data_IF_713445434483
#
_entry.id   IF_713445434483
#
_cell.length_a   1.000
_cell.length_b   1.000
_cell.length_c   1.000
_cell.angle_alpha   90.00
_cell.angle_beta   90.00
_cell.angle_gamma   90.00
#
_symmetry.space_group_name_H-M   'P 1'
#
loop_
_entity.id
_entity.type
_entity.pdbx_description
1 polymer ?
2 non-polymer ?
3 non-polymer ?
4 non-polymer ?
5 water ?
#
# COMPACT_ATOMS: atom_id res chain seq x y z
N UNK A 1 -0.40 -9.13 -6.62
CA UNK A 1 -1.44 -8.37 -7.34
C UNK A 1 -2.26 -7.51 -6.38
N UNK A 2 -3.12 -6.67 -6.95
CA UNK A 2 -4.06 -5.85 -6.17
C UNK A 2 -4.96 -6.71 -5.29
N UNK A 3 -5.27 -7.93 -5.72
CA UNK A 3 -6.03 -8.86 -4.89
C UNK A 3 -5.36 -9.10 -3.53
N UNK A 4 -4.08 -9.48 -3.56
CA UNK A 4 -3.33 -9.78 -2.33
C UNK A 4 -3.17 -8.55 -1.46
N UNK A 5 -2.87 -7.41 -2.09
CA UNK A 5 -2.68 -6.14 -1.38
C UNK A 5 -3.92 -5.78 -0.57
N UNK A 6 -5.09 -5.88 -1.20
CA UNK A 6 -6.35 -5.56 -0.55
C UNK A 6 -6.69 -6.49 0.60
N UNK A 7 -6.33 -7.77 0.48
CA UNK A 7 -6.61 -8.78 1.53
C UNK A 7 -5.69 -8.48 2.72
N UNK A 8 -4.42 -8.14 2.47
CA UNK A 8 -3.47 -7.80 3.52
C UNK A 8 -3.90 -6.57 4.32
N UNK A 9 -4.42 -5.57 3.62
CA UNK A 9 -4.83 -4.31 4.25
C UNK A 9 -6.08 -4.51 5.11
N UNK A 10 -6.99 -5.38 4.68
CA UNK A 10 -8.18 -5.68 5.47
C UNK A 10 -7.84 -6.51 6.71
N UNK A 11 -6.87 -7.40 6.57
CA UNK A 11 -6.46 -8.27 7.67
C UNK A 11 -5.75 -7.50 8.78
N UNK A 12 -4.96 -6.50 8.40
CA UNK A 12 -4.18 -5.71 9.36
C UNK A 12 -4.91 -4.51 9.93
N UNK A 13 -5.59 -3.76 9.07
CA UNK A 13 -6.29 -2.53 9.47
C UNK A 13 -7.76 -2.74 9.86
N UNK A 14 -8.38 -3.78 9.32
CA UNK A 14 -9.80 -4.04 9.55
C UNK A 14 -10.69 -3.20 8.64
N UNK A 15 -10.08 -2.42 7.75
CA UNK A 15 -10.79 -1.56 6.83
C UNK A 15 -10.76 -2.09 5.41
N UNK A 16 -11.84 -1.86 4.66
CA UNK A 16 -11.87 -2.16 3.24
C UNK A 16 -10.81 -1.29 2.57
N UNK A 17 -9.95 -1.89 1.76
CA UNK A 17 -8.81 -1.19 1.17
C UNK A 17 -9.18 -0.15 0.12
N UNK A 18 -10.21 -0.41 -0.66
CA UNK A 18 -10.64 0.54 -1.69
C UNK A 18 -11.35 1.74 -1.05
N UNK A 19 -12.29 1.48 -0.15
CA UNK A 19 -13.04 2.53 0.50
C UNK A 19 -12.15 3.46 1.33
N UNK A 20 -11.34 2.87 2.19
CA UNK A 20 -10.54 3.63 3.13
C UNK A 20 -9.22 4.16 2.59
N UNK A 21 -8.59 3.40 1.69
CA UNK A 21 -7.26 3.77 1.18
C UNK A 21 -7.17 3.90 -0.36
N UNK A 22 -8.24 3.61 -1.07
CA UNK A 22 -8.24 3.68 -2.53
C UNK A 22 -8.14 5.08 -3.09
N UNK A 23 -8.37 6.09 -2.26
CA UNK A 23 -8.27 7.50 -2.68
C UNK A 23 -7.79 8.40 -1.53
N UNK A 24 -7.02 7.84 -0.60
CA UNK A 24 -6.59 8.58 0.58
C UNK A 24 -5.35 9.42 0.34
N UNK A 25 -5.44 10.70 0.68
CA UNK A 25 -4.31 11.60 0.56
C UNK A 25 -3.75 11.72 -0.84
N UNK A 26 -2.45 11.95 -0.92
CA UNK A 26 -1.73 12.16 -2.17
C UNK A 26 -0.98 10.92 -2.68
N UNK A 27 -1.04 9.83 -1.93
CA UNK A 27 -0.23 8.64 -2.26
C UNK A 27 -0.98 7.30 -2.20
N UNK A 28 -2.05 7.22 -1.43
CA UNK A 28 -2.81 5.98 -1.31
C UNK A 28 -3.79 5.78 -2.44
N UNK A 29 -3.69 4.62 -3.10
CA UNK A 29 -4.63 4.22 -4.11
C UNK A 29 -4.27 4.67 -5.50
N UNK A 30 -5.26 5.18 -6.22
CA UNK A 30 -5.07 5.61 -7.60
C UNK A 30 -4.10 6.77 -7.74
N UNK A 31 -3.62 6.97 -8.97
CA UNK A 31 -2.75 8.09 -9.27
C UNK A 31 -1.30 7.83 -8.94
N UNK A 32 -0.55 8.91 -8.77
CA UNK A 32 0.88 8.85 -8.53
C UNK A 32 1.21 9.38 -7.14
N UNK A 33 2.50 9.55 -6.86
CA UNK A 33 2.92 10.05 -5.56
C UNK A 33 2.84 11.58 -5.49
N UNK A 34 2.75 12.08 -4.26
CA UNK A 34 2.80 13.50 -3.98
C UNK A 34 3.34 13.72 -2.56
N UNK A 35 3.40 14.97 -2.12
CA UNK A 35 3.81 15.29 -0.75
C UNK A 35 2.75 14.75 0.20
N UNK A 36 3.13 13.84 1.11
CA UNK A 36 2.18 13.25 2.05
C UNK A 36 1.49 14.26 2.97
N UNK A 37 0.22 14.01 3.27
CA UNK A 37 -0.56 14.88 4.16
C UNK A 37 -0.41 14.44 5.62
N UNK A 38 -0.21 13.14 5.84
CA UNK A 38 -0.01 12.60 7.19
C UNK A 38 0.79 11.28 7.16
N UNK A 39 0.81 10.56 8.28
CA UNK A 39 1.57 9.31 8.39
C UNK A 39 1.01 8.18 7.54
N UNK A 40 -0.31 8.03 7.54
CA UNK A 40 -1.00 7.03 6.70
C UNK A 40 -0.61 7.22 5.23
N UNK A 41 -0.52 8.48 4.82
CA UNK A 41 -0.16 8.85 3.46
C UNK A 41 1.31 8.58 3.14
N UNK A 42 2.18 8.76 4.14
CA UNK A 42 3.61 8.47 4.00
C UNK A 42 3.83 6.97 3.76
N UNK A 43 3.01 6.14 4.40
CA UNK A 43 3.02 4.69 4.19
C UNK A 43 2.85 4.34 2.72
N UNK A 44 1.88 5.00 2.08
CA UNK A 44 1.58 4.75 0.66
C UNK A 44 2.62 5.34 -0.28
N UNK A 45 3.27 6.42 0.16
CA UNK A 45 4.38 7.01 -0.58
C UNK A 45 5.52 5.99 -0.65
N UNK A 46 5.85 5.40 0.50
CA UNK A 46 6.92 4.41 0.61
C UNK A 46 6.57 3.19 -0.23
N UNK A 47 5.30 2.80 -0.19
CA UNK A 47 4.80 1.63 -0.90
C UNK A 47 4.98 1.72 -2.39
N UNK A 48 4.68 2.89 -2.95
CA UNK A 48 4.77 3.11 -4.39
C UNK A 48 6.24 3.19 -4.83
N UNK A 49 7.08 3.77 -3.99
CA UNK A 49 8.52 3.79 -4.22
C UNK A 49 9.07 2.35 -4.22
N UNK A 50 8.58 1.54 -3.29
CA UNK A 50 8.94 0.13 -3.18
C UNK A 50 8.59 -0.64 -4.46
N UNK A 51 7.49 -0.24 -5.10
CA UNK A 51 6.99 -0.87 -6.34
C UNK A 51 7.83 -0.55 -7.58
N UNK A 52 8.45 0.63 -7.62
CA UNK A 52 9.24 1.04 -8.79
C UNK A 52 10.41 0.13 -9.11
N UNK A 53 10.92 -0.56 -8.08
CA UNK A 53 12.07 -1.47 -8.22
C UNK A 53 11.72 -2.79 -8.90
N UNK A 54 10.44 -3.13 -8.94
CA UNK A 54 9.96 -4.39 -9.52
C UNK A 54 9.89 -4.31 -11.05
N UNK A 55 11.00 -4.58 -11.73
CA UNK A 55 11.04 -4.53 -13.19
C UNK A 55 10.68 -5.87 -13.86
N UNK A 56 10.88 -6.97 -13.14
CA UNK A 56 10.70 -8.33 -13.70
C UNK A 56 9.33 -8.94 -13.46
N UNK A 57 8.40 -8.17 -12.93
CA UNK A 57 7.02 -8.61 -12.74
C UNK A 57 6.07 -7.41 -12.67
N UNK A 58 4.78 -7.67 -12.49
CA UNK A 58 3.74 -6.64 -12.50
C UNK A 58 3.01 -6.57 -11.17
N UNK A 59 3.12 -5.43 -10.48
CA UNK A 59 2.50 -5.29 -9.17
C UNK A 59 0.97 -5.32 -9.20
N UNK A 60 0.38 -4.85 -10.29
CA UNK A 60 -1.07 -4.90 -10.46
C UNK A 60 -1.64 -6.28 -10.67
N UNK A 61 -1.08 -7.04 -11.61
CA UNK A 61 -1.74 -8.26 -12.13
C UNK A 61 -1.14 -9.60 -11.66
N UNK A 62 0.14 -9.64 -11.36
CA UNK A 62 0.77 -10.88 -10.96
C UNK A 62 0.48 -11.24 -9.51
N UNK A 63 -0.11 -12.42 -9.32
CA UNK A 63 -0.46 -12.91 -8.01
C UNK A 63 0.74 -13.63 -7.40
N UNK A 64 0.78 -13.65 -6.07
CA UNK A 64 1.80 -14.38 -5.32
C UNK A 64 1.17 -15.14 -4.15
N UNK A 65 1.97 -15.99 -3.51
CA UNK A 65 1.51 -16.80 -2.39
C UNK A 65 1.91 -16.16 -1.07
N UNK A 66 0.98 -16.15 -0.12
CA UNK A 66 1.24 -15.69 1.24
C UNK A 66 0.19 -16.23 2.22
N UNK A 67 0.53 -16.21 3.50
CA UNK A 67 -0.35 -16.70 4.55
C UNK A 67 -0.68 -15.66 5.60
N UNK A 68 -1.90 -15.75 6.13
CA UNK A 68 -2.34 -14.97 7.26
C UNK A 68 -2.42 -15.93 8.45
N UNK A 69 -1.27 -16.27 9.07
CA UNK A 69 -1.12 -17.27 10.14
C UNK A 69 -0.74 -16.52 11.43
N UNK A 70 -1.56 -16.73 12.47
CA UNK A 70 -1.35 -16.13 13.79
C UNK A 70 -1.30 -14.61 13.76
N UNK A 71 -2.24 -14.02 13.02
CA UNK A 71 -2.37 -12.57 12.89
C UNK A 71 -1.11 -11.89 12.35
N UNK A 72 -0.46 -12.55 11.40
CA UNK A 72 0.75 -12.02 10.77
C UNK A 72 0.87 -12.45 9.32
N UNK A 73 1.41 -11.57 8.48
CA UNK A 73 1.64 -11.86 7.08
C UNK A 73 2.99 -12.55 6.90
N UNK A 74 2.98 -13.70 6.21
CA UNK A 74 4.20 -14.41 5.86
C UNK A 74 4.22 -14.60 4.34
N UNK A 75 5.24 -14.06 3.68
CA UNK A 75 5.40 -14.20 2.24
C UNK A 75 5.98 -15.58 1.93
N UNK A 76 5.21 -16.40 1.23
CA UNK A 76 5.63 -17.76 0.87
C UNK A 76 5.87 -17.88 -0.64
N UNK A 77 6.40 -16.81 -1.22
CA UNK A 77 6.63 -16.74 -2.66
C UNK A 77 8.09 -17.00 -2.99
N UNK A 78 8.33 -17.86 -3.98
CA UNK A 78 9.68 -18.23 -4.37
C UNK A 78 10.20 -17.41 -5.56
N UNK A 79 9.30 -16.96 -6.44
CA UNK A 79 9.67 -16.06 -7.52
C UNK A 79 10.26 -14.80 -6.88
N UNK A 80 11.52 -14.48 -7.14
CA UNK A 80 12.19 -13.32 -6.53
C UNK A 80 11.41 -12.00 -6.63
N UNK A 81 10.94 -11.64 -7.82
CA UNK A 81 10.25 -10.37 -8.02
C UNK A 81 8.90 -10.33 -7.31
N UNK A 82 8.17 -11.44 -7.39
CA UNK A 82 6.88 -11.57 -6.71
C UNK A 82 7.05 -11.60 -5.19
N UNK A 83 8.21 -12.06 -4.74
CA UNK A 83 8.58 -12.05 -3.33
C UNK A 83 8.80 -10.60 -2.85
N UNK A 84 9.49 -9.80 -3.66
CA UNK A 84 9.71 -8.39 -3.33
C UNK A 84 8.39 -7.61 -3.35
N UNK A 85 7.48 -8.02 -4.24
CA UNK A 85 6.16 -7.40 -4.35
C UNK A 85 5.36 -7.69 -3.09
N UNK A 86 5.44 -8.93 -2.62
CA UNK A 86 4.75 -9.33 -1.41
C UNK A 86 5.25 -8.57 -0.18
N UNK A 87 6.57 -8.39 -0.08
CA UNK A 87 7.17 -7.65 1.03
C UNK A 87 6.83 -6.17 0.96
N UNK A 88 6.68 -5.63 -0.25
CA UNK A 88 6.23 -4.25 -0.42
C UNK A 88 4.82 -4.11 0.14
N UNK A 89 3.95 -5.05 -0.20
CA UNK A 89 2.56 -5.03 0.23
C UNK A 89 2.45 -5.26 1.72
N UNK A 90 3.15 -6.28 2.22
CA UNK A 90 3.16 -6.57 3.64
C UNK A 90 3.55 -5.33 4.44
N UNK A 91 4.55 -4.60 3.95
CA UNK A 91 5.06 -3.43 4.64
C UNK A 91 4.03 -2.33 4.76
N UNK A 92 3.27 -2.09 3.69
CA UNK A 92 2.27 -1.02 3.70
C UNK A 92 1.06 -1.40 4.54
N UNK A 93 0.68 -2.67 4.55
CA UNK A 93 -0.43 -3.14 5.38
C UNK A 93 -0.10 -2.94 6.87
N UNK A 94 1.11 -3.32 7.27
CA UNK A 94 1.56 -3.14 8.64
C UNK A 94 1.69 -1.66 9.00
N UNK A 95 2.21 -0.86 8.06
CA UNK A 95 2.42 0.56 8.29
C UNK A 95 1.11 1.32 8.49
N UNK A 96 0.12 0.99 7.67
CA UNK A 96 -1.20 1.62 7.74
C UNK A 96 -1.91 1.26 9.05
N UNK A 97 -1.73 0.02 9.49
CA UNK A 97 -2.29 -0.46 10.76
C UNK A 97 -1.69 0.32 11.93
N UNK A 98 -0.39 0.60 11.85
CA UNK A 98 0.32 1.33 12.90
C UNK A 98 -0.12 2.79 13.00
N UNK A 99 -0.59 3.35 11.89
CA UNK A 99 -1.00 4.75 11.85
C UNK A 99 -2.52 4.95 11.80
N UNK A 100 -3.26 3.94 12.25
CA UNK A 100 -4.71 4.02 12.39
C UNK A 100 -5.09 5.09 13.43
N UNK A 101 -4.19 5.37 14.36
CA UNK A 101 -4.43 6.38 15.40
C UNK A 101 -4.56 7.80 14.84
N UNK A 102 -3.86 8.10 13.75
CA UNK A 102 -3.94 9.42 13.10
C UNK A 102 -4.70 9.39 11.76
N UNK A 103 -5.32 8.26 11.43
CA UNK A 103 -6.16 8.16 10.23
C UNK A 103 -7.31 9.18 10.30
N UNK A 104 -7.47 9.96 9.24
CA UNK A 104 -8.50 10.99 9.16
C UNK A 104 -9.38 10.83 7.92
N UNK A 105 -10.69 10.79 8.12
CA UNK A 105 -11.65 10.60 7.02
C UNK A 105 -11.73 11.79 6.04
N UNK A 106 -11.16 12.93 6.40
CA UNK A 106 -11.12 14.09 5.51
C UNK A 106 -10.32 13.81 4.24
N UNK A 107 -9.24 13.03 4.37
CA UNK A 107 -8.39 12.68 3.24
C UNK A 107 -8.92 11.51 2.40
N UNK A 108 -10.00 10.88 2.87
CA UNK A 108 -10.60 9.69 2.23
C UNK A 108 -10.83 9.80 0.71
N UNK A 109 -11.40 10.91 0.24
CA UNK A 109 -11.65 11.08 -1.21
C UNK A 109 -10.93 12.32 -1.74
N UNK A 110 -9.62 12.35 -1.49
CA UNK A 110 -8.78 13.51 -1.80
C UNK A 110 -8.75 13.93 -3.26
N UNK A 111 -8.74 15.25 -3.48
CA UNK A 111 -8.59 15.85 -4.80
C UNK A 111 -7.11 15.84 -5.13
N UNK A 112 -6.64 14.72 -5.69
CA UNK A 112 -5.20 14.45 -5.89
C UNK A 112 -4.50 15.32 -6.95
N UNK A 113 -5.25 16.10 -7.70
CA UNK A 113 -4.66 16.93 -8.76
C UNK A 113 -3.91 18.14 -8.21
N UNK A 114 -4.30 18.60 -7.02
CA UNK A 114 -3.64 19.73 -6.36
C UNK A 114 -2.44 19.32 -5.50
N UNK A 115 -2.17 18.01 -5.43
CA UNK A 115 -1.05 17.49 -4.65
C UNK A 115 0.27 18.03 -5.18
N UNK A 116 1.18 18.36 -4.27
CA UNK A 116 2.47 18.93 -4.65
C UNK A 116 3.38 17.85 -5.20
N UNK A 117 4.30 18.25 -6.08
CA UNK A 117 5.25 17.32 -6.71
C UNK A 117 5.97 16.51 -5.63
N UNK A 118 6.05 15.19 -5.81
CA UNK A 118 6.69 14.33 -4.81
C UNK A 118 8.20 14.43 -4.83
N UNK A 119 8.82 14.15 -3.69
CA UNK A 119 10.27 14.07 -3.62
C UNK A 119 10.69 12.76 -4.31
N UNK A 120 11.96 12.69 -4.70
CA UNK A 120 12.51 11.50 -5.35
C UNK A 120 12.46 10.31 -4.39
N UNK A 121 12.43 9.10 -4.95
CA UNK A 121 12.45 7.88 -4.14
C UNK A 121 13.86 7.61 -3.63
X LIG B 1 5.13 7.75 -9.27
X LIG B 1 4.57 7.44 -10.58
X LIG B 1 6.48 7.20 -9.18
X LIG B 1 5.17 9.19 -9.08
X LIG B 1 4.29 7.13 -8.24
X LIG C 1 -1.24 1.75 -0.12
X LIG C 1 -1.77 2.42 -2.13
X LIG C 1 -2.00 1.73 -1.12
X LIG C 1 -3.20 0.81 -1.08
X LIG C 1 -4.49 1.52 -1.47
X LIG C 1 -5.23 0.81 -2.61
X LIG C 1 -6.20 -0.24 -2.08
X LIG C 1 -5.73 -1.66 -2.40
X LIG C 1 -6.21 -2.12 -3.78
X LIG C 1 -6.63 -3.58 -3.74
X LIG C 1 -8.03 -3.76 -3.15
X LIG C 1 -8.71 -5.04 -3.63
X LIG C 1 -9.50 -5.75 -2.54
X LIG C 1 -8.97 -7.14 -2.25
X LIG D 1 -0.82 1.02 -6.33
X LIG D 1 0.24 1.05 -5.41
X LIG D 1 -2.15 1.18 -5.58
X LIG D 1 -2.29 0.11 -4.67
X LIG D 1 -3.30 1.19 -6.58
X LIG D 1 -4.54 1.10 -5.89
#
# INVERSE_FOLDING_TARGET
SLLELGKMILQETGKNAITSYGSYGCNCGWGHRGQPKDATDRCCFVHKCCYKKLTDCNHKTDRYSYSWKNKAIICEEKNPCLKEMCECDKAVAICLRENLDTYNKKYKAYFKFKCKKPETC
SO4 S O1 O2 O3 O4
DAO O1 O2 C1 C2 C3 C4 C5 C6 C7 C8 C9 C10 C11 C12
GOL C1 O1 C2 O2 C3 O3
#
